data_IF_730133721188
#
_entry.id   IF_730133721188
#
_cell.length_a   1.000
_cell.length_b   1.000
_cell.length_c   1.000
_cell.angle_alpha   90.00
_cell.angle_beta   90.00
_cell.angle_gamma   90.00
#
_symmetry.space_group_name_H-M   'P 1'
#
loop_
_entity.id
_entity.type
_entity.pdbx_description
1 polymer ?
2 non-polymer ?
3 non-polymer ?
4 non-polymer ?
5 water ?
#
# COMPACT_ATOMS: atom_id res chain seq x y z
N UNK A 3 -21.67 8.02 -5.93
CA UNK A 3 -20.95 8.75 -6.97
C UNK A 3 -19.42 8.47 -7.00
N UNK A 4 -18.74 8.43 -5.84
CA UNK A 4 -17.29 8.15 -5.87
C UNK A 4 -16.96 6.79 -6.48
N UNK A 5 -17.48 5.71 -5.90
CA UNK A 5 -17.17 4.38 -6.38
C UNK A 5 -17.73 4.15 -7.79
N UNK A 6 -18.92 4.65 -8.07
CA UNK A 6 -19.51 4.43 -9.39
C UNK A 6 -18.73 5.18 -10.46
N UNK A 7 -18.23 6.38 -10.14
CA UNK A 7 -17.37 7.09 -11.08
C UNK A 7 -16.03 6.39 -11.25
N UNK A 8 -15.51 5.79 -10.17
CA UNK A 8 -14.24 5.09 -10.25
C UNK A 8 -14.35 3.88 -11.17
N UNK A 9 -15.48 3.16 -11.09
CA UNK A 9 -15.65 1.98 -11.94
C UNK A 9 -15.91 2.36 -13.39
N UNK A 10 -16.59 3.48 -13.63
CA UNK A 10 -16.84 3.92 -15.00
C UNK A 10 -15.54 4.23 -15.71
N UNK A 11 -14.58 4.83 -14.99
CA UNK A 11 -13.27 5.12 -15.58
C UNK A 11 -12.46 3.85 -15.75
N UNK A 12 -12.66 2.86 -14.87
CA UNK A 12 -12.01 1.57 -15.07
C UNK A 12 -12.42 0.96 -16.41
N UNK A 13 -13.72 1.00 -16.72
CA UNK A 13 -14.19 0.49 -18.01
C UNK A 13 -13.56 1.27 -19.16
N UNK A 14 -13.49 2.60 -19.01
CA UNK A 14 -12.89 3.44 -20.05
C UNK A 14 -11.41 3.15 -20.21
N UNK A 15 -10.71 2.87 -19.10
CA UNK A 15 -9.28 2.61 -19.16
C UNK A 15 -9.01 1.24 -19.76
N UNK A 16 -9.73 0.22 -19.30
CA UNK A 16 -9.59 -1.11 -19.86
C UNK A 16 -9.83 -1.09 -21.37
N UNK A 17 -10.89 -0.40 -21.79
CA UNK A 17 -11.21 -0.31 -23.21
C UNK A 17 -10.04 0.29 -24.00
N UNK A 18 -9.48 1.39 -23.51
CA UNK A 18 -8.37 2.00 -24.22
C UNK A 18 -7.17 1.06 -24.31
N UNK A 19 -6.83 0.41 -23.19
CA UNK A 19 -5.65 -0.45 -23.19
C UNK A 19 -5.85 -1.63 -24.13
N UNK A 20 -7.02 -2.27 -24.06
CA UNK A 20 -7.25 -3.45 -24.89
C UNK A 20 -7.35 -3.09 -26.36
N UNK A 21 -8.05 -2.00 -26.69
CA UNK A 21 -8.14 -1.58 -28.08
C UNK A 21 -6.78 -1.15 -28.62
N UNK A 22 -5.95 -0.52 -27.77
CA UNK A 22 -4.59 -0.20 -28.20
C UNK A 22 -3.80 -1.46 -28.57
N UNK A 23 -3.92 -2.51 -27.75
CA UNK A 23 -3.29 -3.78 -28.08
C UNK A 23 -3.82 -4.33 -29.40
N UNK A 24 -5.13 -4.23 -29.62
CA UNK A 24 -5.71 -4.73 -30.86
C UNK A 24 -5.31 -3.89 -32.06
N UNK A 25 -5.35 -2.55 -31.91
CA UNK A 25 -5.14 -1.69 -33.08
C UNK A 25 -3.66 -1.48 -33.38
N UNK A 26 -2.82 -1.37 -32.35
CA UNK A 26 -1.43 -1.00 -32.55
C UNK A 26 -0.45 -2.14 -32.34
N UNK A 27 -0.78 -3.13 -31.53
CA UNK A 27 0.17 -4.20 -31.22
C UNK A 27 -0.20 -5.51 -31.89
N UNK A 28 -1.17 -5.50 -32.79
CA UNK A 28 -1.57 -6.66 -33.58
C UNK A 28 -2.06 -7.82 -32.71
N UNK A 29 -2.69 -7.55 -31.57
CA UNK A 29 -3.11 -8.63 -30.70
C UNK A 29 -4.40 -9.24 -31.21
N UNK A 30 -4.45 -10.57 -31.22
CA UNK A 30 -5.62 -11.29 -31.66
C UNK A 30 -6.73 -11.25 -30.61
N UNK A 31 -7.98 -11.47 -31.01
CA UNK A 31 -9.08 -11.47 -30.03
C UNK A 31 -8.87 -12.40 -28.84
N UNK A 32 -8.47 -13.66 -29.08
CA UNK A 32 -8.31 -14.62 -27.99
C UNK A 32 -7.42 -14.06 -26.89
N UNK A 33 -6.28 -13.46 -27.28
CA UNK A 33 -5.38 -12.91 -26.28
C UNK A 33 -5.92 -11.63 -25.65
N UNK A 34 -6.73 -10.86 -26.40
CA UNK A 34 -7.32 -9.65 -25.82
C UNK A 34 -8.31 -10.02 -24.72
N UNK A 35 -9.15 -11.03 -24.96
CA UNK A 35 -10.09 -11.44 -23.92
C UNK A 35 -9.36 -12.07 -22.74
N UNK A 36 -8.25 -12.77 -23.00
CA UNK A 36 -7.44 -13.29 -21.91
C UNK A 36 -6.90 -12.15 -21.04
N UNK A 37 -6.36 -11.11 -21.67
CA UNK A 37 -5.83 -10.00 -20.89
C UNK A 37 -6.95 -9.21 -20.22
N UNK A 38 -8.15 -9.18 -20.80
CA UNK A 38 -9.27 -8.58 -20.08
C UNK A 38 -9.57 -9.36 -18.82
N UNK A 39 -9.59 -10.69 -18.92
CA UNK A 39 -9.85 -11.52 -17.74
C UNK A 39 -8.74 -11.38 -16.71
N UNK A 40 -7.48 -11.42 -17.15
CA UNK A 40 -6.37 -11.25 -16.22
C UNK A 40 -6.43 -9.89 -15.54
N UNK A 41 -6.71 -8.82 -16.30
CA UNK A 41 -6.79 -7.49 -15.72
C UNK A 41 -7.88 -7.42 -14.67
N UNK A 42 -9.07 -7.94 -14.99
CA UNK A 42 -10.18 -7.94 -14.04
C UNK A 42 -9.84 -8.72 -12.78
N UNK A 43 -9.19 -9.88 -12.94
CA UNK A 43 -8.87 -10.72 -11.79
C UNK A 43 -7.90 -10.03 -10.84
N UNK A 44 -6.84 -9.43 -11.37
CA UNK A 44 -5.80 -8.87 -10.52
C UNK A 44 -6.16 -7.48 -9.99
N UNK A 45 -7.00 -6.73 -10.68
CA UNK A 45 -7.25 -5.33 -10.33
C UNK A 45 -8.56 -5.08 -9.60
N UNK A 46 -9.54 -5.98 -9.70
CA UNK A 46 -10.83 -5.80 -9.07
C UNK A 46 -11.00 -6.77 -7.91
N UNK A 47 -11.91 -6.42 -7.01
CA UNK A 47 -12.22 -7.25 -5.86
C UNK A 47 -11.69 -6.74 -4.54
N UNK A 48 -10.81 -5.75 -4.55
CA UNK A 48 -10.29 -5.16 -3.33
C UNK A 48 -11.25 -4.15 -2.76
N UNK A 49 -10.70 -3.20 -2.00
CA UNK A 49 -11.49 -2.12 -1.44
C UNK A 49 -11.29 -0.79 -2.13
N UNK A 50 -10.19 -0.63 -2.89
CA UNK A 50 -9.90 0.57 -3.67
C UNK A 50 -9.59 1.79 -2.79
N UNK A 51 -9.12 1.55 -1.56
CA UNK A 51 -8.86 2.66 -0.66
C UNK A 51 -7.79 3.59 -1.22
N UNK A 52 -6.75 3.02 -1.81
CA UNK A 52 -5.69 3.83 -2.41
C UNK A 52 -6.24 4.67 -3.54
N UNK A 53 -6.99 4.04 -4.46
CA UNK A 53 -7.51 4.77 -5.60
C UNK A 53 -8.60 5.77 -5.23
N UNK A 54 -9.47 5.40 -4.28
CA UNK A 54 -10.51 6.32 -3.88
C UNK A 54 -9.96 7.48 -3.06
N UNK A 55 -8.79 7.32 -2.43
CA UNK A 55 -8.20 8.44 -1.71
C UNK A 55 -7.79 9.56 -2.66
N UNK A 56 -7.28 9.20 -3.84
CA UNK A 56 -6.95 10.22 -4.84
C UNK A 56 -8.18 11.03 -5.19
N UNK A 57 -9.33 10.36 -5.33
CA UNK A 57 -10.56 11.05 -5.66
C UNK A 57 -10.99 11.96 -4.52
N UNK A 58 -10.91 11.47 -3.29
CA UNK A 58 -11.32 12.25 -2.12
C UNK A 58 -10.42 13.47 -1.93
N UNK A 59 -9.13 13.35 -2.24
CA UNK A 59 -8.24 14.51 -2.17
C UNK A 59 -8.58 15.51 -3.27
N UNK A 60 -8.96 15.02 -4.46
CA UNK A 60 -9.24 15.92 -5.57
C UNK A 60 -10.52 16.71 -5.35
N UNK A 61 -11.58 16.06 -4.88
CA UNK A 61 -12.86 16.74 -4.73
C UNK A 61 -12.78 17.82 -3.65
N UNK A 62 -11.92 17.64 -2.65
CA UNK A 62 -11.79 18.66 -1.61
C UNK A 62 -11.10 19.90 -2.14
N UNK A 63 -10.02 19.73 -2.90
CA UNK A 63 -9.22 20.88 -3.32
C UNK A 63 -9.85 21.68 -4.45
N UNK A 64 -10.86 21.15 -5.15
CA UNK A 64 -11.58 21.98 -6.11
C UNK A 64 -12.74 22.72 -5.47
N UNK A 65 -13.35 22.14 -4.43
CA UNK A 65 -14.41 22.82 -3.70
C UNK A 65 -13.87 23.79 -2.67
N UNK A 66 -12.61 23.66 -2.30
CA UNK A 66 -12.00 24.43 -1.23
C UNK A 66 -10.64 24.95 -1.70
N UNK A 67 -10.63 25.60 -2.86
CA UNK A 67 -9.40 26.07 -3.48
C UNK A 67 -8.88 27.34 -2.81
N UNK A 77 -16.07 25.04 -13.85
CA UNK A 77 -17.01 23.99 -14.21
C UNK A 77 -16.40 22.93 -15.10
N UNK A 78 -15.76 23.36 -16.18
CA UNK A 78 -15.06 22.42 -17.06
C UNK A 78 -13.80 21.88 -16.41
N UNK A 79 -13.10 22.73 -15.66
CA UNK A 79 -11.90 22.29 -14.95
C UNK A 79 -12.24 21.23 -13.90
N UNK A 80 -13.45 21.29 -13.33
CA UNK A 80 -13.86 20.29 -12.35
C UNK A 80 -13.89 18.90 -12.97
N UNK A 81 -14.58 18.76 -14.11
CA UNK A 81 -14.72 17.46 -14.74
C UNK A 81 -13.35 16.88 -15.10
N UNK A 82 -12.43 17.74 -15.54
CA UNK A 82 -11.10 17.26 -15.92
C UNK A 82 -10.30 16.80 -14.72
N UNK A 83 -10.35 17.56 -13.62
CA UNK A 83 -9.59 17.21 -12.43
C UNK A 83 -10.12 15.93 -11.80
N UNK A 84 -11.45 15.75 -11.81
CA UNK A 84 -12.03 14.54 -11.23
C UNK A 84 -11.71 13.30 -12.07
N UNK A 85 -11.72 13.45 -13.40
CA UNK A 85 -11.38 12.32 -14.27
C UNK A 85 -9.92 11.93 -14.11
N UNK A 86 -9.01 12.92 -14.09
CA UNK A 86 -7.61 12.66 -13.84
C UNK A 86 -7.41 11.89 -12.54
N UNK A 87 -8.10 12.32 -11.49
CA UNK A 87 -8.00 11.64 -10.20
C UNK A 87 -8.35 10.16 -10.33
N UNK A 88 -9.41 9.84 -11.07
CA UNK A 88 -9.80 8.44 -11.25
C UNK A 88 -8.72 7.66 -11.99
N UNK A 89 -8.09 8.29 -12.99
CA UNK A 89 -7.01 7.62 -13.70
C UNK A 89 -5.81 7.41 -12.78
N UNK A 90 -5.46 8.44 -12.00
CA UNK A 90 -4.39 8.30 -11.02
C UNK A 90 -4.71 7.21 -10.00
N UNK A 91 -5.96 7.13 -9.55
CA UNK A 91 -6.33 6.08 -8.63
C UNK A 91 -6.15 4.69 -9.22
N UNK A 92 -6.45 4.53 -10.50
CA UNK A 92 -6.25 3.21 -11.10
C UNK A 92 -4.77 2.92 -11.38
N UNK A 93 -3.96 3.96 -11.61
CA UNK A 93 -2.52 3.76 -11.67
C UNK A 93 -2.00 3.08 -10.40
N UNK A 94 -2.42 3.58 -9.23
CA UNK A 94 -2.00 2.98 -7.97
C UNK A 94 -2.61 1.60 -7.79
N UNK A 95 -3.90 1.44 -8.15
CA UNK A 95 -4.50 0.11 -8.04
C UNK A 95 -3.80 -0.89 -8.96
N UNK A 96 -3.46 -0.49 -10.18
CA UNK A 96 -2.71 -1.39 -11.06
C UNK A 96 -1.33 -1.69 -10.50
N UNK A 97 -0.67 -0.65 -9.96
CA UNK A 97 0.60 -0.86 -9.26
C UNK A 97 0.45 -1.86 -8.13
N UNK A 98 -0.66 -1.79 -7.38
CA UNK A 98 -0.90 -2.73 -6.30
C UNK A 98 -1.12 -4.14 -6.85
N UNK A 99 -1.91 -4.27 -7.92
CA UNK A 99 -2.03 -5.54 -8.62
C UNK A 99 -0.66 -6.10 -8.98
N UNK A 100 0.20 -5.27 -9.57
CA UNK A 100 1.55 -5.70 -9.93
C UNK A 100 2.29 -6.30 -8.74
N UNK A 101 2.32 -5.60 -7.60
CA UNK A 101 3.01 -6.11 -6.41
C UNK A 101 2.42 -7.44 -5.92
N UNK A 102 1.09 -7.54 -5.89
CA UNK A 102 0.47 -8.79 -5.45
C UNK A 102 0.84 -9.96 -6.36
N UNK A 103 0.87 -9.74 -7.67
CA UNK A 103 1.29 -10.82 -8.57
C UNK A 103 2.74 -11.20 -8.30
N UNK A 104 3.61 -10.21 -8.10
CA UNK A 104 5.00 -10.53 -7.78
C UNK A 104 5.11 -11.27 -6.46
N UNK A 105 4.23 -10.97 -5.50
CA UNK A 105 4.23 -11.69 -4.24
C UNK A 105 3.76 -13.13 -4.42
N UNK A 106 2.80 -13.37 -5.32
CA UNK A 106 2.34 -14.73 -5.59
C UNK A 106 3.44 -15.58 -6.19
N UNK A 107 4.22 -15.01 -7.12
CA UNK A 107 5.36 -15.73 -7.67
C UNK A 107 6.34 -16.10 -6.56
N UNK A 108 6.59 -15.18 -5.63
CA UNK A 108 7.49 -15.45 -4.51
C UNK A 108 7.04 -16.63 -3.65
N UNK A 109 5.76 -17.01 -3.71
CA UNK A 109 5.28 -18.20 -3.00
C UNK A 109 5.08 -19.37 -3.97
N UNK A 124 9.58 -26.13 -17.97
CA UNK A 124 8.91 -25.20 -18.88
C UNK A 124 7.49 -24.90 -18.43
N UNK A 125 7.33 -24.24 -17.28
CA UNK A 125 6.02 -24.06 -16.67
C UNK A 125 5.39 -22.77 -17.18
N UNK A 126 4.34 -22.90 -17.98
CA UNK A 126 3.75 -21.73 -18.63
C UNK A 126 2.90 -20.91 -17.66
N UNK A 127 2.44 -21.48 -16.55
CA UNK A 127 1.70 -20.67 -15.60
C UNK A 127 2.61 -19.70 -14.86
N UNK A 128 3.87 -20.09 -14.63
CA UNK A 128 4.83 -19.16 -14.04
C UNK A 128 5.27 -18.13 -15.06
N UNK A 129 5.53 -18.57 -16.30
CA UNK A 129 5.80 -17.63 -17.38
C UNK A 129 4.70 -16.60 -17.49
N UNK A 130 3.44 -17.04 -17.38
CA UNK A 130 2.34 -16.09 -17.57
C UNK A 130 2.19 -15.17 -16.36
N UNK A 131 2.41 -15.66 -15.14
CA UNK A 131 2.37 -14.79 -13.98
C UNK A 131 3.45 -13.72 -14.05
N UNK A 132 4.68 -14.12 -14.39
CA UNK A 132 5.75 -13.15 -14.60
C UNK A 132 5.33 -12.12 -15.65
N UNK A 133 4.81 -12.60 -16.78
CA UNK A 133 4.37 -11.69 -17.83
C UNK A 133 3.29 -10.76 -17.33
N UNK A 134 2.29 -11.30 -16.61
CA UNK A 134 1.24 -10.46 -16.02
C UNK A 134 1.83 -9.34 -15.17
N UNK A 135 2.76 -9.67 -14.28
CA UNK A 135 3.35 -8.64 -13.45
C UNK A 135 3.97 -7.50 -14.24
N UNK A 136 4.67 -7.84 -15.34
CA UNK A 136 5.27 -6.81 -16.18
C UNK A 136 4.20 -5.97 -16.88
N UNK A 137 3.19 -6.63 -17.43
CA UNK A 137 2.13 -5.88 -18.10
C UNK A 137 1.41 -4.96 -17.15
N UNK A 138 1.09 -5.45 -15.95
CA UNK A 138 0.37 -4.61 -14.98
C UNK A 138 1.15 -3.34 -14.68
N UNK A 139 2.46 -3.45 -14.52
CA UNK A 139 3.27 -2.26 -14.29
C UNK A 139 3.29 -1.36 -15.52
N UNK A 140 3.55 -1.94 -16.70
CA UNK A 140 3.57 -1.14 -17.93
C UNK A 140 2.24 -0.44 -18.17
N UNK A 141 1.13 -1.04 -17.75
CA UNK A 141 -0.17 -0.41 -17.95
C UNK A 141 -0.29 0.90 -17.17
N UNK A 142 0.42 1.02 -16.04
CA UNK A 142 0.39 2.29 -15.31
C UNK A 142 1.02 3.40 -16.15
N UNK A 143 2.10 3.08 -16.88
CA UNK A 143 2.70 4.07 -17.77
C UNK A 143 1.82 4.33 -18.98
N UNK A 144 1.28 3.26 -19.59
CA UNK A 144 0.49 3.44 -20.79
C UNK A 144 -0.77 4.25 -20.52
N UNK A 145 -1.42 4.03 -19.37
CA UNK A 145 -2.65 4.77 -19.10
C UNK A 145 -2.34 6.22 -18.76
N UNK A 146 -1.17 6.50 -18.19
CA UNK A 146 -0.81 7.88 -17.88
C UNK A 146 -0.34 8.64 -19.11
N UNK A 147 0.45 8.00 -19.97
CA UNK A 147 0.89 8.63 -21.20
C UNK A 147 -0.26 8.93 -22.15
N UNK A 148 -1.40 8.26 -22.00
CA UNK A 148 -2.57 8.52 -22.82
C UNK A 148 -3.44 9.63 -22.24
N UNK A 149 -4.00 9.39 -21.05
CA UNK A 149 -4.98 10.31 -20.49
C UNK A 149 -4.37 11.63 -20.02
N UNK A 150 -3.06 11.70 -19.86
CA UNK A 150 -2.39 12.92 -19.41
C UNK A 150 -1.43 13.48 -20.45
N UNK A 151 -1.51 13.00 -21.70
CA UNK A 151 -0.54 13.39 -22.73
C UNK A 151 -0.40 14.90 -22.87
N UNK A 152 -1.49 15.64 -22.66
CA UNK A 152 -1.47 17.09 -22.79
C UNK A 152 -1.47 17.81 -21.44
N UNK A 153 -1.29 17.08 -20.33
CA UNK A 153 -1.25 17.76 -19.05
C UNK A 153 0.15 18.30 -18.77
N UNK A 154 0.26 19.47 -18.13
CA UNK A 154 1.60 19.99 -17.77
C UNK A 154 2.32 19.13 -16.74
N UNK A 155 1.61 18.33 -15.97
CA UNK A 155 2.21 17.59 -14.86
C UNK A 155 2.61 16.17 -15.21
N UNK A 156 2.49 15.76 -16.48
CA UNK A 156 2.75 14.37 -16.84
C UNK A 156 4.14 13.93 -16.39
N UNK A 157 5.15 14.75 -16.64
CA UNK A 157 6.52 14.37 -16.28
C UNK A 157 6.69 14.29 -14.77
N UNK A 158 6.23 15.32 -14.05
CA UNK A 158 6.35 15.31 -12.59
C UNK A 158 5.57 14.15 -11.98
N UNK A 159 4.44 13.79 -12.59
CA UNK A 159 3.66 12.67 -12.10
C UNK A 159 4.43 11.36 -12.27
N UNK A 160 4.97 11.13 -13.47
CA UNK A 160 5.68 9.89 -13.73
C UNK A 160 6.92 9.77 -12.86
N UNK A 161 7.61 10.88 -12.60
CA UNK A 161 8.83 10.82 -11.80
C UNK A 161 8.52 10.51 -10.35
N UNK A 162 7.47 11.13 -9.78
CA UNK A 162 7.10 10.84 -8.40
C UNK A 162 6.56 9.42 -8.29
N UNK A 163 5.75 9.00 -9.25
CA UNK A 163 5.23 7.63 -9.27
C UNK A 163 6.36 6.62 -9.32
N UNK A 164 7.31 6.82 -10.25
CA UNK A 164 8.43 5.89 -10.39
C UNK A 164 9.32 5.89 -9.14
N UNK A 165 9.47 7.05 -8.50
CA UNK A 165 10.29 7.10 -7.30
C UNK A 165 9.65 6.30 -6.17
N UNK A 166 8.32 6.37 -6.05
CA UNK A 166 7.64 5.62 -5.01
C UNK A 166 7.70 4.13 -5.29
N UNK A 167 7.57 3.75 -6.56
CA UNK A 167 7.68 2.35 -6.93
C UNK A 167 9.06 1.80 -6.58
N UNK A 168 10.11 2.58 -6.85
CA UNK A 168 11.46 2.18 -6.46
C UNK A 168 11.57 2.05 -4.95
N UNK A 169 11.07 3.05 -4.23
CA UNK A 169 11.00 3.00 -2.77
C UNK A 169 10.40 1.67 -2.29
N UNK A 170 9.32 1.23 -2.93
CA UNK A 170 8.64 0.02 -2.51
C UNK A 170 9.50 -1.22 -2.75
N UNK A 171 10.19 -1.26 -3.89
CA UNK A 171 11.09 -2.39 -4.16
C UNK A 171 12.23 -2.42 -3.16
N UNK A 172 12.69 -1.24 -2.73
CA UNK A 172 13.70 -1.18 -1.68
C UNK A 172 13.14 -1.68 -0.36
N UNK A 173 11.91 -1.29 -0.01
CA UNK A 173 11.30 -1.79 1.22
C UNK A 173 11.12 -3.28 1.20
N UNK A 174 10.81 -3.85 0.03
CA UNK A 174 10.70 -5.30 -0.07
C UNK A 174 12.04 -5.98 0.17
N UNK A 175 13.12 -5.38 -0.33
CA UNK A 175 14.46 -5.91 -0.05
C UNK A 175 14.72 -5.92 1.45
N UNK A 176 14.44 -4.81 2.14
CA UNK A 176 14.62 -4.77 3.58
C UNK A 176 13.79 -5.84 4.28
N UNK A 177 12.54 -6.00 3.85
CA UNK A 177 11.64 -6.96 4.49
C UNK A 177 12.16 -8.37 4.33
N UNK A 178 12.53 -8.73 3.11
CA UNK A 178 12.83 -10.10 2.72
C UNK A 178 14.15 -10.57 3.32
N UNK A 179 15.07 -9.64 3.62
CA UNK A 179 16.38 -10.00 4.16
C UNK A 179 16.53 -9.67 5.64
N UNK A 180 15.44 -9.29 6.32
CA UNK A 180 15.54 -8.81 7.69
C UNK A 180 16.01 -9.88 8.66
N UNK A 181 15.96 -11.16 8.28
CA UNK A 181 16.41 -12.25 9.13
C UNK A 181 17.73 -12.86 8.66
N UNK A 182 18.45 -12.19 7.75
CA UNK A 182 19.73 -12.63 7.24
C UNK A 182 20.73 -11.46 7.24
N UNK A 183 22.01 -11.82 7.10
CA UNK A 183 23.08 -10.94 6.61
C UNK A 183 24.43 -11.66 6.66
N UNK A 199 18.99 -11.90 14.37
CA UNK A 199 18.00 -11.03 15.01
C UNK A 199 18.56 -9.66 15.31
N UNK A 200 19.79 -9.41 14.82
CA UNK A 200 20.41 -8.10 15.01
C UNK A 200 19.53 -6.98 14.45
N UNK A 201 18.85 -7.24 13.34
CA UNK A 201 18.02 -6.23 12.72
C UNK A 201 16.58 -6.22 13.24
N UNK A 202 16.25 -7.07 14.21
CA UNK A 202 14.93 -7.03 14.83
C UNK A 202 14.90 -5.88 15.83
N UNK A 203 14.80 -4.66 15.29
CA UNK A 203 14.72 -3.46 16.10
C UNK A 203 13.53 -2.63 15.63
N UNK A 204 13.08 -1.72 16.49
CA UNK A 204 11.92 -0.90 16.19
C UNK A 204 12.24 0.12 15.10
N UNK A 205 13.44 0.68 15.12
CA UNK A 205 13.81 1.59 14.03
C UNK A 205 13.85 0.84 12.70
N UNK A 206 14.30 -0.41 12.70
CA UNK A 206 14.32 -1.14 11.43
C UNK A 206 12.93 -1.60 11.03
N UNK A 207 12.10 -1.98 11.99
CA UNK A 207 10.72 -2.28 11.66
C UNK A 207 10.04 -1.08 11.00
N UNK A 208 10.28 0.12 11.53
CA UNK A 208 9.72 1.31 10.89
C UNK A 208 10.35 1.55 9.52
N UNK A 209 11.63 1.23 9.34
CA UNK A 209 12.24 1.36 8.02
C UNK A 209 11.53 0.46 7.00
N UNK A 210 11.23 -0.77 7.38
CA UNK A 210 10.49 -1.65 6.47
C UNK A 210 9.11 -1.06 6.18
N UNK A 211 8.36 -0.74 7.22
CA UNK A 211 6.97 -0.31 7.02
C UNK A 211 6.92 0.91 6.12
N UNK A 212 7.78 1.89 6.40
CA UNK A 212 7.77 3.15 5.66
C UNK A 212 8.04 2.91 4.18
N UNK A 213 9.10 2.16 3.86
CA UNK A 213 9.47 1.98 2.46
C UNK A 213 8.59 0.94 1.77
N UNK A 214 8.27 -0.15 2.47
CA UNK A 214 7.58 -1.25 1.82
C UNK A 214 6.10 -0.97 1.62
N UNK A 215 5.49 -0.16 2.49
CA UNK A 215 4.05 0.00 2.47
C UNK A 215 3.60 1.46 2.50
N UNK A 216 4.16 2.25 3.41
CA UNK A 216 3.60 3.57 3.72
C UNK A 216 3.66 4.51 2.52
N UNK A 217 4.76 4.51 1.78
CA UNK A 217 4.92 5.45 0.68
C UNK A 217 3.88 5.22 -0.42
N UNK A 218 3.72 3.98 -0.88
CA UNK A 218 2.79 3.81 -2.00
C UNK A 218 1.33 3.71 -1.56
N UNK A 219 1.08 3.37 -0.29
CA UNK A 219 -0.29 3.20 0.19
C UNK A 219 -0.86 4.46 0.82
N UNK A 220 -0.04 5.25 1.50
CA UNK A 220 -0.52 6.45 2.16
C UNK A 220 0.01 7.74 1.55
N UNK A 221 1.29 7.80 1.18
CA UNK A 221 1.79 9.06 0.64
C UNK A 221 1.40 9.26 -0.81
N UNK A 222 1.53 8.22 -1.63
CA UNK A 222 1.30 8.36 -3.07
C UNK A 222 -0.13 8.75 -3.40
N UNK A 223 -1.19 8.13 -2.84
CA UNK A 223 -2.54 8.61 -3.15
C UNK A 223 -2.75 10.09 -2.83
N UNK A 224 -2.16 10.58 -1.74
CA UNK A 224 -2.30 11.99 -1.39
C UNK A 224 -1.61 12.88 -2.39
N UNK A 225 -0.35 12.57 -2.72
CA UNK A 225 0.42 13.38 -3.65
C UNK A 225 -0.26 13.45 -5.01
N UNK A 226 -0.78 12.32 -5.49
CA UNK A 226 -1.40 12.29 -6.81
C UNK A 226 -2.69 13.10 -6.84
N UNK A 227 -3.43 13.14 -5.73
CA UNK A 227 -4.56 14.04 -5.65
C UNK A 227 -4.15 15.51 -5.69
N UNK A 228 -2.98 15.82 -5.12
CA UNK A 228 -2.46 17.18 -5.17
C UNK A 228 -2.02 17.57 -6.56
N UNK A 229 -1.49 16.62 -7.33
CA UNK A 229 -0.96 16.95 -8.66
C UNK A 229 -2.10 17.18 -9.63
N UNK A 230 -3.14 16.35 -9.59
CA UNK A 230 -4.28 16.57 -10.46
C UNK A 230 -5.05 17.81 -10.05
N UNK A 231 -4.94 18.24 -8.79
CA UNK A 231 -5.50 19.49 -8.34
C UNK A 231 -4.51 20.65 -8.47
N UNK A 232 -3.30 20.38 -8.96
CA UNK A 232 -2.29 21.41 -9.24
C UNK A 232 -1.93 22.22 -7.99
N UNK A 233 -2.07 21.60 -6.81
CA UNK A 233 -1.77 22.24 -5.54
C UNK A 233 -0.57 21.63 -4.85
N UNK A 234 0.36 21.07 -5.64
CA UNK A 234 1.52 20.42 -5.07
C UNK A 234 2.37 21.35 -4.21
N UNK A 235 2.83 22.52 -4.69
CA UNK A 235 3.70 23.35 -3.85
C UNK A 235 2.97 24.08 -2.73
N UNK A 236 1.65 23.95 -2.62
CA UNK A 236 0.87 24.65 -1.62
C UNK A 236 0.72 23.88 -0.32
N UNK A 237 1.43 22.77 -0.15
CA UNK A 237 1.31 21.96 1.05
C UNK A 237 2.69 21.76 1.66
N UNK A 238 2.71 21.57 2.97
CA UNK A 238 3.93 21.23 3.70
C UNK A 238 4.15 19.73 3.54
N UNK A 239 5.09 19.37 2.67
CA UNK A 239 5.34 17.95 2.40
C UNK A 239 5.96 17.24 3.58
N UNK A 240 6.59 17.97 4.50
CA UNK A 240 7.15 17.34 5.68
C UNK A 240 6.07 16.76 6.58
N UNK A 241 5.08 17.57 6.93
CA UNK A 241 3.98 17.06 7.76
C UNK A 241 3.20 15.99 7.02
N UNK A 242 3.07 16.13 5.69
CA UNK A 242 2.34 15.15 4.92
C UNK A 242 3.07 13.82 4.88
N UNK A 243 4.38 13.86 4.63
CA UNK A 243 5.19 12.64 4.67
C UNK A 243 5.13 11.99 6.04
N UNK A 244 5.21 12.80 7.10
CA UNK A 244 5.19 12.26 8.46
C UNK A 244 3.85 11.61 8.77
N UNK A 245 2.75 12.20 8.29
CA UNK A 245 1.44 11.61 8.53
C UNK A 245 1.29 10.28 7.81
N UNK A 246 1.79 10.19 6.58
CA UNK A 246 1.71 8.94 5.84
C UNK A 246 2.56 7.85 6.50
N UNK A 247 3.77 8.20 6.93
CA UNK A 247 4.59 7.23 7.65
C UNK A 247 3.89 6.73 8.90
N UNK A 248 3.24 7.64 9.64
CA UNK A 248 2.60 7.26 10.89
C UNK A 248 1.39 6.38 10.64
N UNK A 249 0.54 6.76 9.69
CA UNK A 249 -0.66 5.97 9.40
C UNK A 249 -0.31 4.58 8.90
N UNK A 250 0.74 4.47 8.08
CA UNK A 250 1.18 3.15 7.64
C UNK A 250 1.77 2.34 8.78
N UNK A 251 2.49 3.00 9.68
CA UNK A 251 2.94 2.35 10.90
C UNK A 251 1.75 1.87 11.75
N UNK A 252 0.80 2.77 12.01
CA UNK A 252 -0.38 2.39 12.77
C UNK A 252 -1.07 1.18 12.15
N UNK A 253 -1.27 1.23 10.84
CA UNK A 253 -1.93 0.13 10.14
C UNK A 253 -1.12 -1.16 10.22
N UNK A 254 0.21 -1.07 10.11
CA UNK A 254 1.00 -2.29 10.02
C UNK A 254 1.09 -3.00 11.37
N UNK A 255 1.11 -2.25 12.47
CA UNK A 255 1.15 -2.87 13.79
C UNK A 255 -0.13 -3.64 14.07
N UNK A 256 -1.29 -3.02 13.80
CA UNK A 256 -2.54 -3.74 13.95
C UNK A 256 -2.58 -4.97 13.06
N UNK A 257 -2.03 -4.85 11.84
CA UNK A 257 -1.99 -5.99 10.93
C UNK A 257 -1.11 -7.10 11.47
N UNK A 258 0.03 -6.74 12.06
CA UNK A 258 0.92 -7.75 12.64
C UNK A 258 0.27 -8.49 13.80
N UNK A 259 -0.43 -7.77 14.66
CA UNK A 259 -1.07 -8.42 15.81
C UNK A 259 -2.19 -9.33 15.35
N UNK A 260 -3.02 -8.86 14.40
CA UNK A 260 -4.08 -9.71 13.87
C UNK A 260 -3.52 -10.93 13.17
N UNK A 261 -2.39 -10.79 12.49
CA UNK A 261 -1.79 -11.92 11.81
C UNK A 261 -1.50 -13.07 12.77
N UNK A 262 -1.17 -12.75 14.03
CA UNK A 262 -0.76 -13.76 14.99
C UNK A 262 -1.93 -14.29 15.83
N UNK A 263 -2.88 -13.44 16.20
CA UNK A 263 -3.91 -13.82 17.16
C UNK A 263 -5.30 -13.99 16.56
N UNK A 264 -5.59 -13.31 15.45
CA UNK A 264 -6.91 -13.46 14.84
C UNK A 264 -7.00 -14.83 14.16
N UNK A 265 -8.03 -15.61 14.44
CA UNK A 265 -8.11 -16.94 13.84
C UNK A 265 -8.25 -16.85 12.33
N UNK A 266 -7.82 -17.88 11.60
CA UNK A 266 -7.77 -17.78 10.13
C UNK A 266 -9.08 -17.41 9.46
N UNK A 267 -10.21 -17.95 9.92
CA UNK A 267 -11.48 -17.68 9.25
C UNK A 267 -11.97 -16.26 9.46
N UNK A 268 -11.51 -15.58 10.51
CA UNK A 268 -11.89 -14.20 10.77
C UNK A 268 -10.88 -13.21 10.20
N UNK A 269 -9.63 -13.62 10.04
CA UNK A 269 -8.60 -12.75 9.48
C UNK A 269 -8.68 -12.67 7.96
N UNK A 270 -9.21 -13.70 7.31
CA UNK A 270 -9.23 -13.79 5.87
C UNK A 270 -8.09 -14.57 5.26
N UNK A 271 -7.18 -15.07 6.08
CA UNK A 271 -6.01 -15.82 5.62
C UNK A 271 -5.46 -16.57 6.82
N UNK A 272 -4.41 -17.36 6.58
CA UNK A 272 -3.69 -18.03 7.66
C UNK A 272 -2.47 -17.20 8.01
N UNK A 273 -2.34 -16.84 9.28
CA UNK A 273 -1.20 -16.07 9.75
C UNK A 273 0.11 -16.81 9.57
N UNK A 274 1.09 -16.17 8.96
CA UNK A 274 2.34 -16.83 8.57
C UNK A 274 3.59 -16.12 9.08
N UNK A 275 3.46 -15.10 9.92
CA UNK A 275 4.62 -14.28 10.28
C UNK A 275 5.63 -15.08 11.11
N UNK A 276 5.15 -15.81 12.12
CA UNK A 276 6.06 -16.59 12.97
C UNK A 276 6.82 -17.62 12.13
N UNK A 277 6.09 -18.43 11.36
CA UNK A 277 6.73 -19.47 10.54
C UNK A 277 7.75 -18.88 9.57
N UNK A 278 7.50 -17.67 9.06
CA UNK A 278 8.35 -17.04 8.07
C UNK A 278 9.46 -16.21 8.70
N UNK A 279 9.53 -16.15 10.03
CA UNK A 279 10.57 -15.39 10.73
C UNK A 279 10.52 -13.90 10.37
N UNK A 280 9.30 -13.36 10.25
CA UNK A 280 9.16 -11.97 9.88
C UNK A 280 9.58 -11.03 11.02
N UNK A 281 10.08 -9.87 10.64
CA UNK A 281 10.43 -8.81 11.59
C UNK A 281 9.17 -8.01 11.91
N UNK A 282 8.29 -8.65 12.67
CA UNK A 282 7.01 -8.07 13.00
C UNK A 282 7.10 -7.15 14.22
N UNK A 283 6.05 -6.36 14.43
CA UNK A 283 6.00 -5.52 15.61
C UNK A 283 6.03 -6.36 16.89
N UNK A 284 5.38 -7.53 16.85
CA UNK A 284 5.37 -8.40 18.02
C UNK A 284 6.76 -8.92 18.35
N UNK A 285 7.50 -9.35 17.33
CA UNK A 285 8.84 -9.90 17.55
C UNK A 285 9.79 -8.85 18.13
N UNK A 286 9.80 -7.65 17.55
CA UNK A 286 10.74 -6.63 18.01
C UNK A 286 10.34 -6.08 19.38
N UNK A 287 9.04 -6.02 19.67
CA UNK A 287 8.60 -5.56 20.98
C UNK A 287 8.87 -6.62 22.04
N UNK A 288 8.66 -7.89 21.68
CA UNK A 288 8.98 -8.98 22.59
C UNK A 288 10.45 -8.96 22.97
N UNK A 289 11.34 -8.87 21.99
CA UNK A 289 12.76 -9.03 22.27
C UNK A 289 13.31 -7.94 23.16
N UNK A 290 12.65 -6.78 23.22
CA UNK A 290 13.09 -5.71 24.09
C UNK A 290 12.65 -5.88 25.53
N UNK A 291 11.59 -6.67 25.79
CA UNK A 291 11.09 -6.83 27.15
C UNK A 291 11.12 -8.27 27.62
N UNK A 292 11.90 -9.13 26.99
CA UNK A 292 11.98 -10.54 27.33
C UNK A 292 13.20 -10.82 28.20
N UNK A 293 13.11 -11.87 29.01
CA UNK A 293 14.24 -12.33 29.79
C UNK A 293 15.21 -13.11 28.91
N UNK A 294 16.43 -13.30 29.42
CA UNK A 294 17.46 -13.96 28.64
C UNK A 294 17.02 -15.35 28.16
N UNK A 295 16.41 -16.13 29.05
CA UNK A 295 15.93 -17.45 28.64
C UNK A 295 14.64 -17.40 27.84
N UNK A 296 13.84 -16.35 28.00
CA UNK A 296 12.70 -16.16 27.11
C UNK A 296 13.17 -15.83 25.70
N UNK A 297 14.26 -15.08 25.57
CA UNK A 297 14.85 -14.83 24.25
C UNK A 297 15.41 -16.12 23.68
N UNK A 298 16.05 -16.93 24.53
CA UNK A 298 16.54 -18.23 24.08
C UNK A 298 15.39 -19.12 23.62
N UNK A 299 14.26 -19.08 24.33
CA UNK A 299 13.11 -19.88 23.93
C UNK A 299 12.49 -19.33 22.65
N UNK A 300 12.48 -18.01 22.50
CA UNK A 300 12.02 -17.40 21.26
C UNK A 300 12.92 -17.79 20.09
N UNK A 301 14.24 -17.58 20.26
CA UNK A 301 15.17 -17.87 19.18
C UNK A 301 15.10 -19.33 18.75
N UNK A 302 14.87 -20.24 19.70
CA UNK A 302 14.78 -21.65 19.34
C UNK A 302 13.47 -22.00 18.66
N UNK A 303 12.43 -21.18 18.81
CA UNK A 303 11.10 -21.51 18.29
C UNK A 303 10.68 -20.70 17.07
N UNK A 304 11.26 -19.52 16.89
CA UNK A 304 10.83 -18.63 15.82
C UNK A 304 11.28 -19.17 14.46
N UNK A 305 10.46 -18.92 13.44
CA UNK A 305 10.84 -19.24 12.08
C UNK A 305 10.63 -20.68 11.67
N UNK A 306 9.72 -21.40 12.32
CA UNK A 306 9.47 -22.80 12.02
C UNK A 306 7.99 -23.01 11.73
N UNK A 307 7.71 -24.00 10.89
CA UNK A 307 6.35 -24.38 10.58
C UNK A 307 5.73 -25.38 11.53
N UNK A 308 6.52 -25.94 12.44
CA UNK A 308 5.97 -26.88 13.41
C UNK A 308 4.93 -26.19 14.28
N UNK A 309 3.72 -26.74 14.29
CA UNK A 309 2.60 -26.11 14.99
C UNK A 309 2.90 -25.87 16.46
N UNK A 310 3.74 -26.71 17.07
CA UNK A 310 3.99 -26.57 18.50
C UNK A 310 4.98 -25.45 18.79
N UNK A 311 5.97 -25.25 17.90
CA UNK A 311 6.90 -24.14 18.08
C UNK A 311 6.22 -22.81 17.81
N UNK A 312 5.34 -22.78 16.80
CA UNK A 312 4.53 -21.57 16.56
C UNK A 312 3.69 -21.25 17.79
N UNK A 313 3.06 -22.27 18.38
CA UNK A 313 2.30 -22.07 19.60
C UNK A 313 3.20 -21.60 20.74
N UNK A 314 4.44 -22.10 20.80
CA UNK A 314 5.35 -21.64 21.83
C UNK A 314 5.64 -20.15 21.67
N UNK A 315 5.75 -19.67 20.43
CA UNK A 315 5.95 -18.25 20.20
C UNK A 315 4.72 -17.46 20.62
N UNK A 316 3.53 -17.93 20.24
CA UNK A 316 2.31 -17.25 20.67
C UNK A 316 2.20 -17.22 22.19
N UNK A 317 2.58 -18.32 22.86
CA UNK A 317 2.57 -18.36 24.32
C UNK A 317 3.51 -17.31 24.90
N UNK A 318 4.74 -17.25 24.37
CA UNK A 318 5.70 -16.24 24.82
C UNK A 318 5.16 -14.83 24.64
N UNK A 319 4.53 -14.55 23.49
CA UNK A 319 3.98 -13.23 23.25
C UNK A 319 2.95 -12.85 24.30
N UNK A 320 2.08 -13.78 24.68
CA UNK A 320 1.01 -13.46 25.63
C UNK A 320 1.57 -13.24 27.04
N UNK A 321 2.54 -14.05 27.45
CA UNK A 321 3.13 -13.87 28.77
C UNK A 321 3.74 -12.47 28.93
N UNK A 322 4.27 -11.91 27.86
CA UNK A 322 4.86 -10.57 27.90
C UNK A 322 3.81 -9.47 27.77
N UNK A 323 2.53 -9.80 27.70
CA UNK A 323 1.46 -8.81 27.63
C UNK A 323 1.63 -7.89 26.42
N UNK A 324 1.89 -8.50 25.27
CA UNK A 324 2.12 -7.72 24.06
C UNK A 324 0.83 -7.14 23.51
N UNK A 325 -0.30 -7.82 23.69
CA UNK A 325 -1.57 -7.27 23.25
C UNK A 325 -2.03 -6.10 24.12
N UNK A 326 -1.42 -5.92 25.29
CA UNK A 326 -1.66 -4.74 26.10
C UNK A 326 -0.75 -3.60 25.67
N UNK A 327 0.53 -3.91 25.42
CA UNK A 327 1.42 -2.92 24.85
C UNK A 327 0.92 -2.45 23.50
N UNK A 328 0.26 -3.34 22.75
CA UNK A 328 -0.27 -2.98 21.44
C UNK A 328 -1.32 -1.88 21.54
N UNK A 329 -2.21 -1.97 22.53
CA UNK A 329 -3.24 -0.93 22.70
C UNK A 329 -2.58 0.41 23.00
N UNK A 330 -1.63 0.42 23.94
CA UNK A 330 -0.97 1.67 24.31
C UNK A 330 -0.21 2.25 23.13
N UNK A 331 0.48 1.41 22.35
CA UNK A 331 1.27 1.89 21.23
C UNK A 331 0.41 2.57 20.18
N UNK A 332 -0.71 1.94 19.82
CA UNK A 332 -1.59 2.52 18.81
C UNK A 332 -2.21 3.82 19.29
N UNK A 333 -2.50 3.93 20.59
CA UNK A 333 -3.02 5.18 21.15
C UNK A 333 -2.01 6.31 20.97
N UNK A 334 -0.74 6.04 21.27
CA UNK A 334 0.29 7.06 21.12
C UNK A 334 0.40 7.55 19.69
N UNK A 335 0.50 6.61 18.73
CA UNK A 335 0.56 6.99 17.32
C UNK A 335 -0.71 7.74 16.92
N UNK A 336 -1.87 7.24 17.35
CA UNK A 336 -3.13 7.90 17.02
C UNK A 336 -3.13 9.35 17.47
N UNK A 337 -2.53 9.64 18.63
CA UNK A 337 -2.40 11.02 19.08
C UNK A 337 -1.45 11.82 18.20
N UNK A 338 -0.34 11.20 17.77
CA UNK A 338 0.58 11.89 16.89
C UNK A 338 -0.06 12.19 15.55
N UNK A 339 -0.91 11.28 15.05
CA UNK A 339 -1.67 11.54 13.84
C UNK A 339 -2.66 12.67 14.08
N UNK A 340 -3.38 12.62 15.20
CA UNK A 340 -4.38 13.64 15.50
C UNK A 340 -3.76 15.02 15.65
N UNK A 341 -2.48 15.09 16.03
CA UNK A 341 -1.85 16.39 16.20
C UNK A 341 -1.34 16.95 14.88
N UNK A 342 -0.69 16.10 14.06
CA UNK A 342 -0.08 16.58 12.83
C UNK A 342 -1.11 17.00 11.78
N UNK A 343 -2.33 16.49 11.85
CA UNK A 343 -3.35 16.91 10.88
C UNK A 343 -3.70 18.38 11.07
N UNK A 344 -3.48 18.92 12.28
CA UNK A 344 -3.87 20.30 12.53
C UNK A 344 -2.83 21.29 12.03
N UNK A 345 -1.54 20.95 12.15
CA UNK A 345 -0.52 21.77 11.51
C UNK A 345 -0.73 21.83 10.00
N UNK A 346 -1.21 20.73 9.41
CA UNK A 346 -1.44 20.70 7.98
C UNK A 346 -2.58 21.63 7.59
N UNK A 347 -3.63 21.68 8.40
CA UNK A 347 -4.79 22.50 8.07
C UNK A 347 -4.54 23.99 8.30
N UNK A 348 -3.53 24.35 9.11
CA UNK A 348 -3.21 25.75 9.32
C UNK A 348 -2.90 26.47 8.01
N UNK A 349 -2.12 25.82 7.13
CA UNK A 349 -1.79 26.38 5.83
C UNK A 349 -2.46 25.65 4.67
N UNK A 350 -3.12 24.52 4.92
CA UNK A 350 -3.76 23.72 3.88
C UNK A 350 -5.04 23.11 4.44
N UNK A 351 -6.10 23.91 4.56
CA UNK A 351 -7.32 23.43 5.25
C UNK A 351 -8.07 22.32 4.53
N UNK A 352 -8.34 22.49 3.23
CA UNK A 352 -9.12 21.49 2.52
C UNK A 352 -8.40 20.17 2.35
N UNK A 353 -7.07 20.21 2.20
CA UNK A 353 -6.28 18.99 2.12
C UNK A 353 -6.43 18.14 3.37
N UNK A 354 -6.67 18.78 4.53
CA UNK A 354 -6.65 18.07 5.80
C UNK A 354 -7.88 17.19 5.99
N UNK A 355 -9.03 17.61 5.46
CA UNK A 355 -10.25 16.83 5.66
C UNK A 355 -10.15 15.47 4.98
N UNK A 356 -9.50 15.41 3.81
CA UNK A 356 -9.33 14.13 3.15
C UNK A 356 -8.33 13.25 3.88
N UNK A 357 -7.27 13.84 4.44
CA UNK A 357 -6.32 13.07 5.24
C UNK A 357 -6.99 12.52 6.49
N UNK A 358 -7.96 13.25 7.05
CA UNK A 358 -8.75 12.72 8.15
C UNK A 358 -9.64 11.57 7.69
N UNK A 359 -10.30 11.75 6.54
CA UNK A 359 -11.07 10.66 5.94
C UNK A 359 -10.20 9.43 5.71
N UNK A 360 -8.98 9.63 5.20
CA UNK A 360 -8.06 8.52 5.00
C UNK A 360 -7.64 7.90 6.33
N UNK A 361 -7.43 8.74 7.35
CA UNK A 361 -7.03 8.22 8.65
C UNK A 361 -8.15 7.42 9.29
N UNK A 362 -9.40 7.85 9.10
CA UNK A 362 -10.52 7.08 9.61
C UNK A 362 -10.65 5.71 8.96
N UNK A 363 -10.24 5.60 7.69
CA UNK A 363 -10.24 4.28 7.04
C UNK A 363 -9.28 3.32 7.72
N UNK A 364 -8.23 3.84 8.35
CA UNK A 364 -7.25 3.07 9.10
C UNK A 364 -7.62 2.90 10.57
N UNK A 365 -8.09 3.97 11.20
CA UNK A 365 -8.42 3.99 12.62
C UNK A 365 -9.66 3.15 12.92
X LIG B 1 -3.30 -15.90 -10.04
X LIG B 1 -4.00 -14.54 -10.35
X LIG B 1 -3.41 -16.80 -11.31
X LIG B 1 -1.84 -13.58 -11.24
X LIG B 1 -1.24 -15.83 -12.21
X LIG B 1 -3.32 -17.11 -6.56
X LIG B 1 -3.44 -14.74 -12.81
X LIG B 1 -1.80 -15.63 -9.74
X LIG B 1 -3.33 -13.83 -11.56
X LIG B 1 -2.74 -16.09 -12.53
X LIG B 1 -1.13 -14.93 -10.95
X LIG B 1 -3.38 -17.55 -8.05
X LIG B 1 -2.58 -18.10 -5.74
X LIG B 1 -4.01 -16.50 -8.88
X LIG C 1 -7.62 -18.72 -22.71
X LIG C 1 -8.31 -17.98 -21.70
X LIG C 1 -6.10 -18.43 -22.56
X LIG C 1 -5.38 -19.29 -23.45
X LIG C 1 -4.03 -18.84 -23.70
X LIG C 1 -4.13 -17.34 -24.06
X LIG C 1 -3.26 -17.11 -25.19
X LIG D 1 6.01 -6.79 8.24
X LIG D 1 6.05 -6.20 6.87
X LIG D 1 7.66 -7.39 8.65
X LIG D 1 5.10 -8.35 8.17
#
# INVERSE_FOLDING_TARGET
GPMPMQMFMQVYDEIQMFLLEELELKFDMDPNRVRYLRKMMDTTCLGGKYNRGLTVIDVAESLLSLSPNNNGEEDDGARRKRVLHDACVCGWMIEFLQAHYLVEDDIMDNSVTRRGKPCWYRHPDVTVQCAINDGLLLKSWTHMMAMHFFADRPFLQDLLCRFNRVDYTTAVGQLYDVTSMFDSNKLDPDVSQPTTTDFAEFTLSNYKRIVKYKTAYYTYLLPLVMGLIVSEALPTVDMGVTEELAMLMGEYFQVQDDVMDCFTPPERLGKVGTDIQDAKCSWLAVTFLAKASSAQVAEFKANYGSGDSEKVATVRRLYEEADLQGDYVAYEAAVAEQVKELIEKLRLCSPGFAASVETLWGKTYKRQK
PJG C1 C2 C3 C11 C12 C13 C10 C4 C6 C7 C8 C9 N14 N5
PEG C1 O1 C2 O2 C3 C4 O4
DMS S O C1 C2
#
